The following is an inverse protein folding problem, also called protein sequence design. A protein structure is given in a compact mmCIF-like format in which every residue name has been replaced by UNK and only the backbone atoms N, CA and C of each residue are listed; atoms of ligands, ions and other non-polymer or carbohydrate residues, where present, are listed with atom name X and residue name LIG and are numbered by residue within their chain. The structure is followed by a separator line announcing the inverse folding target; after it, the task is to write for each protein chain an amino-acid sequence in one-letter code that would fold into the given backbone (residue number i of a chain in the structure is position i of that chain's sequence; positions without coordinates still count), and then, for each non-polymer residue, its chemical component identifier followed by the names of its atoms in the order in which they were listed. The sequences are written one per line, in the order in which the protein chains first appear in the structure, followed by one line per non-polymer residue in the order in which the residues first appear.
data_IF_384771520576
#
_entry.id   IF_384771520576
#
_cell.length_a   1.000
_cell.length_b   1.000
_cell.length_c   1.000
_cell.angle_alpha   90.00
_cell.angle_beta   90.00
_cell.angle_gamma   90.00
#
_symmetry.space_group_name_H-M   'P 1'
#
loop_
_entity.id
_entity.type
_entity.pdbx_description
1 polymer ?
#
# COMPACT_ATOMS: atom_id res chain seq x y z
N UNK A 1 -31.91 -10.00 -35.67
CA UNK A 1 -31.89 -9.76 -33.92
C UNK A 1 -30.21 -9.59 -33.84
N UNK A 2 -30.56 -8.37 -32.81
CA UNK A 2 -28.76 -7.74 -32.72
C UNK A 2 -28.41 -8.36 -31.67
N UNK A 3 -27.30 -8.84 -31.13
CA UNK A 3 -26.61 -9.08 -29.73
C UNK A 3 -26.22 -8.07 -29.20
N UNK A 4 -26.98 -7.78 -27.92
CA UNK A 4 -25.77 -6.42 -27.23
C UNK A 4 -25.02 -7.10 -26.43
N UNK A 5 -23.77 -6.91 -26.63
CA UNK A 5 -22.21 -7.52 -26.14
C UNK A 5 -22.22 -6.25 -24.79
N UNK A 6 -22.29 -6.88 -23.72
CA UNK A 6 -22.12 -5.90 -22.67
C UNK A 6 -20.85 -6.42 -22.33
N UNK A 7 -20.15 -5.59 -22.18
CA UNK A 7 -18.52 -5.34 -22.03
C UNK A 7 -18.73 -5.02 -20.95
N UNK A 8 -18.26 -6.09 -19.87
CA UNK A 8 -17.90 -6.68 -18.52
C UNK A 8 -16.72 -5.91 -17.93
N UNK A 9 -16.97 -4.42 -18.30
CA UNK A 9 -15.42 -3.81 -17.47
C UNK A 9 -16.14 -3.83 -15.75
N UNK A 10 -14.86 -4.97 -15.79
CA UNK A 10 -14.42 -5.55 -14.53
C UNK A 10 -13.76 -4.62 -13.73
N UNK A 11 -14.10 -3.77 -12.94
CA UNK A 11 -13.41 -2.58 -12.06
C UNK A 11 -12.25 -3.71 -11.25
N UNK A 12 -11.22 -2.71 -11.24
CA UNK A 12 -10.04 -3.34 -10.55
C UNK A 12 -10.45 -3.73 -9.32
N UNK A 13 -10.10 -4.88 -8.84
CA UNK A 13 -10.42 -5.28 -7.43
C UNK A 13 -9.56 -4.18 -6.43
N UNK A 14 -10.46 -3.53 -5.54
CA UNK A 14 -10.33 -2.41 -4.48
C UNK A 14 -9.08 -3.29 -4.13
N UNK A 15 -7.95 -2.15 -3.69
CA UNK A 15 -6.77 -2.53 -3.02
C UNK A 15 -6.90 -1.98 -1.71
N UNK A 16 -6.85 -2.50 -0.50
CA UNK A 16 -7.07 -2.62 1.09
C UNK A 16 -5.53 -2.28 1.74
N UNK A 17 -5.56 -0.97 1.96
CA UNK A 17 -4.31 -0.50 2.33
C UNK A 17 -4.75 -0.11 3.98
N UNK A 18 -3.32 -0.84 4.89
CA UNK A 18 -3.58 -0.95 6.15
C UNK A 18 -2.17 0.49 6.69
N UNK A 19 -2.41 1.43 7.52
CA UNK A 19 -1.12 2.12 8.07
C UNK A 19 -0.53 1.62 9.75
N UNK A 20 0.03 1.21 9.87
CA UNK A 20 1.10 0.81 11.26
C UNK A 20 2.02 2.04 11.34
N UNK A 21 1.95 2.32 13.11
CA UNK A 21 2.66 3.21 13.85
C UNK A 21 2.54 2.91 15.27
N UNK A 22 3.75 2.98 15.77
CA UNK A 22 4.51 3.24 17.31
C UNK A 22 5.56 3.49 17.54
N UNK A 23 5.91 3.80 18.93
CA UNK A 23 6.72 4.70 19.16
C UNK A 23 7.72 3.60 20.26
N UNK A 24 8.73 3.71 20.30
CA UNK A 24 9.63 3.20 21.69
C UNK A 24 11.54 3.40 21.56
N UNK A 25 11.69 3.75 22.44
CA UNK A 25 13.10 3.92 22.33
C UNK A 25 13.47 5.22 21.84
N UNK A 26 12.73 6.49 22.19
CA UNK A 26 12.65 7.45 21.46
C UNK A 26 12.82 7.27 19.84
N UNK A 27 12.61 6.32 18.88
CA UNK A 27 12.04 6.65 17.57
C UNK A 27 10.54 6.23 17.35
N UNK A 28 10.25 6.11 16.23
CA UNK A 28 8.90 5.87 15.28
C UNK A 28 9.17 4.79 14.57
N UNK A 29 8.19 3.69 14.69
CA UNK A 29 8.18 2.21 13.64
C UNK A 29 6.92 2.28 13.20
N UNK A 30 7.09 2.29 11.67
CA UNK A 30 5.78 2.57 10.85
C UNK A 30 5.78 2.23 9.40
N UNK A 31 4.73 1.92 9.37
CA UNK A 31 5.05 0.73 7.91
C UNK A 31 3.53 1.00 6.86
N UNK A 32 3.16 0.56 5.93
CA UNK A 32 1.96 0.83 4.63
C UNK A 32 1.96 -0.80 4.45
N UNK A 33 0.70 -1.47 4.52
CA UNK A 33 0.68 -2.60 4.04
C UNK A 33 -0.20 -2.72 2.69
N UNK A 34 -0.13 -3.34 1.74
CA UNK A 34 -1.82 -2.82 0.58
C UNK A 34 -1.86 -4.15 0.08
N UNK A 35 -3.31 -4.59 0.36
CA UNK A 35 -3.69 -6.26 -0.49
C UNK A 35 -4.48 -5.41 -2.04
N UNK A 36 -4.05 -6.44 -2.69
CA UNK A 36 -4.91 -6.47 -3.94
C UNK A 36 -4.87 -8.33 -4.38
N UNK A 37 -6.35 -8.48 -5.32
CA UNK A 37 -6.95 -9.28 -5.13
C UNK A 37 -7.24 -10.30 -4.25
N UNK A 38 -7.42 -9.96 -2.94
CA UNK A 38 -8.64 -10.22 -1.81
C UNK A 38 -9.85 -10.88 -2.49
N UNK A 39 -10.83 -12.01 -2.07
CA UNK A 39 -11.41 -13.13 -2.97
C UNK A 39 -11.04 -13.38 -4.10
N UNK A 40 -9.35 -13.69 -4.45
CA UNK A 40 -9.28 -14.82 -5.12
C UNK A 40 -8.22 -15.92 -4.68
N UNK A 41 -7.77 -16.57 -5.59
CA UNK A 41 -6.64 -17.69 -4.90
C UNK A 41 -5.39 -16.86 -5.29
N UNK A 42 -5.37 -15.46 -5.78
CA UNK A 42 -3.76 -15.18 -5.93
C UNK A 42 -3.83 -13.52 -5.22
N UNK A 43 -3.15 -13.67 -4.59
CA UNK A 43 -3.03 -11.93 -3.73
C UNK A 43 -1.76 -11.73 -3.66
N UNK A 44 -1.93 -10.38 -3.99
CA UNK A 44 -0.14 -9.53 -3.57
C UNK A 44 -0.16 -8.52 -2.48
N UNK A 45 0.45 -8.94 -1.71
CA UNK A 45 0.81 -7.90 -0.84
C UNK A 45 2.02 -7.37 -1.05
N UNK A 46 2.27 -5.75 -1.27
CA UNK A 46 3.12 -4.91 -1.34
C UNK A 46 2.98 -4.18 0.07
N UNK A 47 4.63 -4.32 0.70
CA UNK A 47 5.08 -3.85 2.32
C UNK A 47 5.66 -2.73 1.75
N UNK A 48 5.54 -1.40 2.43
CA UNK A 48 6.64 -0.83 3.01
C UNK A 48 7.14 0.03 4.32
N UNK A 49 7.67 0.09 4.72
CA UNK A 49 8.26 0.39 5.66
C UNK A 49 8.72 2.04 5.89
N UNK A 50 7.80 2.85 6.39
CA UNK A 50 7.84 4.27 6.37
C UNK A 50 8.32 4.72 7.45
N UNK A 51 8.96 4.34 8.17
CA UNK A 51 10.20 4.69 9.07
C UNK A 51 10.51 5.81 8.80
N UNK A 52 10.25 7.11 9.95
CA UNK A 52 11.18 8.41 9.73
C UNK A 52 12.88 7.92 10.04
N UNK A 53 13.76 8.39 9.19
CA UNK A 53 15.09 8.16 9.34
C UNK A 53 15.87 8.85 10.42
N UNK A 54 15.07 9.31 11.20
CA UNK A 54 16.04 9.96 12.76
C UNK A 54 14.63 10.39 13.69
N UNK A 55 15.62 9.85 15.16
CA UNK A 55 14.99 10.03 16.29
C UNK A 55 13.94 10.80 16.36
N UNK A 56 12.89 11.03 17.57
CA UNK A 56 11.57 11.64 17.92
C UNK A 56 12.30 12.91 18.04
N UNK A 57 13.04 12.89 18.59
CA UNK A 57 14.04 14.27 19.67
C UNK A 57 14.93 14.70 18.49
N UNK A 58 15.30 14.09 17.33
CA UNK A 58 15.81 14.87 16.02
C UNK A 58 17.49 14.75 16.19
N UNK A 59 17.89 13.88 16.81
CA UNK A 59 19.26 14.16 17.82
C UNK A 59 20.07 12.70 17.40
N UNK A 60 19.28 11.85 16.35
CA UNK A 60 19.94 10.51 15.87
C UNK A 60 19.44 9.89 14.71
N UNK A 61 19.77 8.95 14.44
CA UNK A 61 19.35 7.93 13.59
C UNK A 61 18.08 7.26 13.69
N UNK A 62 17.22 6.97 13.08
CA UNK A 62 16.83 5.89 13.02
C UNK A 62 16.60 4.80 12.11
N UNK A 63 16.50 3.61 12.62
CA UNK A 63 16.79 2.40 11.39
C UNK A 63 15.73 1.11 11.33
N UNK A 64 14.69 1.75 12.35
CA UNK A 64 13.53 0.47 12.55
C UNK A 64 13.26 0.04 11.11
N UNK A 65 13.46 -1.20 11.27
CA UNK A 65 13.32 -2.58 10.28
C UNK A 65 12.06 -3.47 10.25
N UNK A 66 11.54 -3.66 9.37
CA UNK A 66 10.40 -4.85 9.62
C UNK A 66 11.20 -5.87 9.70
N UNK A 67 10.87 -6.90 10.42
CA UNK A 67 11.23 -8.48 10.86
C UNK A 67 10.29 -9.43 11.11
N UNK A 68 9.26 -8.78 10.50
CA UNK A 68 8.08 -10.21 10.28
C UNK A 68 6.91 -9.11 10.02
N UNK A 69 6.39 -9.83 9.44
CA UNK A 69 4.68 -9.56 9.24
C UNK A 69 3.57 -10.82 9.16
N UNK A 70 2.37 -10.57 9.12
CA UNK A 70 1.37 -11.25 9.25
C UNK A 70 0.36 -10.96 9.01
N UNK A 71 -1.14 -11.76 8.70
CA UNK A 71 -2.37 -11.83 8.62
C UNK A 71 -3.52 -13.20 8.43
N UNK A 72 -4.56 -13.04 8.75
CA UNK A 72 -5.52 -13.96 9.10
C UNK A 72 -6.43 -14.26 7.37
N UNK A 73 -7.06 -15.29 7.16
CA UNK A 73 -8.19 -15.48 6.44
C UNK A 73 -9.15 -15.30 7.62
N UNK A 74 -9.99 -14.83 6.73
CA UNK A 74 -11.44 -14.85 7.45
C UNK A 74 -12.42 -15.93 7.11
N UNK A 75 -12.42 -17.05 7.93
CA UNK A 75 -13.05 -18.28 8.39
C UNK A 75 -12.55 -19.39 8.85
N UNK A 76 -12.85 -20.23 9.23
CA UNK A 76 -12.65 -21.62 9.88
C UNK A 76 -11.44 -22.43 9.16
N UNK A 77 -11.70 -22.19 7.98
CA UNK A 77 -10.75 -22.73 7.49
C UNK A 77 -9.39 -22.61 6.93
N UNK A 78 -8.03 -22.72 6.98
CA UNK A 78 -7.00 -22.66 5.98
C UNK A 78 -7.17 -22.75 4.48
N UNK A 79 -7.38 -21.38 3.68
CA UNK A 79 -7.42 -21.27 2.38
C UNK A 79 -5.84 -22.35 1.73
N UNK A 80 -4.84 -22.53 2.27
CA UNK A 80 -3.82 -23.81 2.04
C UNK A 80 -2.97 -22.93 0.64
N UNK A 81 -2.02 -22.05 0.98
CA UNK A 81 -1.21 -22.04 0.56
C UNK A 81 -0.54 -22.63 -0.59
N UNK A 82 -0.66 -22.69 -1.35
CA UNK A 82 0.20 -23.13 -2.50
C UNK A 82 1.93 -23.20 -3.03
N UNK A 83 1.58 -21.93 -3.54
CA UNK A 83 2.84 -20.92 -3.45
C UNK A 83 3.08 -19.61 -2.63
N UNK A 84 4.32 -19.53 -2.64
CA UNK A 84 4.28 -17.88 -2.72
C UNK A 84 6.26 -17.48 -2.50
N UNK A 85 5.96 -16.20 -2.77
CA UNK A 85 7.01 -15.34 -3.14
C UNK A 85 7.06 -14.01 -2.25
N UNK A 86 8.55 -13.31 -1.28
CA UNK A 86 8.78 -12.03 -1.40
C UNK A 86 9.52 -12.05 -2.44
N UNK A 87 9.93 -10.52 -2.88
CA UNK A 87 10.78 -9.72 -3.58
C UNK A 87 11.32 -8.13 -2.57
N UNK A 88 12.25 -7.62 -2.80
CA UNK A 88 12.59 -6.63 -1.74
C UNK A 88 13.41 -5.81 -2.72
N UNK A 89 13.92 -4.66 -3.00
CA UNK A 89 15.40 -3.93 -3.01
C UNK A 89 16.45 -4.34 -2.31
N UNK A 90 17.25 -4.72 -2.68
CA UNK A 90 18.77 -4.80 -1.85
C UNK A 90 19.43 -3.27 -1.71
N UNK A 91 20.68 -3.24 -1.58
CA UNK A 91 21.38 -2.09 -0.81
C UNK A 91 21.86 -1.22 -2.50
N UNK A 92 21.80 -2.18 -3.79
CA UNK A 92 21.81 -1.51 -4.92
C UNK A 92 20.85 -1.13 -5.97
N UNK A 93 19.45 -1.32 -5.35
CA UNK A 93 18.27 -1.24 -5.81
C UNK A 93 17.50 -2.09 -6.87
N UNK A 94 18.76 -3.04 -6.63
CA UNK A 94 18.06 -4.26 -7.63
C UNK A 94 17.08 -5.16 -7.02
N UNK A 95 15.61 -5.53 -7.21
CA UNK A 95 14.49 -6.35 -6.77
C UNK A 95 15.38 -7.94 -6.67
N UNK A 96 15.10 -8.96 -5.63
CA UNK A 96 16.12 -10.10 -5.28
C UNK A 96 14.66 -10.04 -4.62
N UNK A 97 14.40 -12.19 -4.93
CA UNK A 97 13.36 -12.44 -4.58
C UNK A 97 14.15 -13.16 -3.06
N UNK A 98 13.55 -12.88 -1.96
CA UNK A 98 14.24 -12.78 -0.49
C UNK A 98 13.44 -13.91 0.35
N UNK A 99 12.47 -14.49 -0.10
CA UNK A 99 12.03 -15.73 0.58
C UNK A 99 10.65 -16.38 -0.14
N UNK A 100 10.69 -17.56 -0.15
CA UNK A 100 10.02 -18.65 -1.43
C UNK A 100 9.37 -19.74 -0.63
N UNK A 101 8.38 -20.44 -1.01
CA UNK A 101 7.96 -21.61 -0.54
C UNK A 101 8.74 -22.67 -1.43
N UNK A 102 9.45 -22.44 -2.85
CA UNK A 102 10.49 -23.31 -3.27
C UNK A 102 11.89 -23.16 -3.15
N UNK A 103 11.97 -22.40 -1.88
CA UNK A 103 13.75 -22.00 -1.79
C UNK A 103 14.14 -21.74 -0.50
N UNK A 104 14.03 -22.84 0.51
CA UNK A 104 14.06 -22.74 2.40
C UNK A 104 15.99 -22.16 2.52
N UNK A 105 16.24 -21.89 1.49
CA UNK A 105 18.28 -21.30 1.87
C UNK A 105 17.95 -19.52 1.76
N UNK A 106 16.52 -18.79 1.47
CA UNK A 106 16.12 -17.22 1.47
C UNK A 106 15.89 -16.90 2.60
N UNK A 107 16.66 -15.26 3.05
CA UNK A 107 16.29 -15.03 4.53
C UNK A 107 15.00 -14.92 5.11
N UNK A 108 13.78 -15.01 4.06
CA UNK A 108 12.75 -14.95 4.90
C UNK A 108 11.92 -16.29 4.72
N UNK A 109 10.98 -16.66 6.16
CA UNK A 109 10.22 -17.89 5.43
C UNK A 109 9.05 -17.74 6.31
N UNK A 110 8.01 -18.35 6.22
CA UNK A 110 6.68 -18.72 7.05
C UNK A 110 7.26 -19.33 8.07
N UNK A 111 6.45 -18.93 9.14
CA UNK A 111 6.58 -19.59 10.38
C UNK A 111 5.14 -21.00 9.78
N UNK A 112 5.27 -22.46 10.36
CA UNK A 112 3.59 -23.09 9.96
C UNK A 112 3.48 -23.55 11.79
N UNK A 113 4.25 -23.81 12.47
CA UNK A 113 4.22 -24.23 13.71
C UNK A 113 3.59 -23.71 15.22
N UNK A 114 3.19 -22.22 14.79
CA UNK A 114 3.29 -21.77 16.21
C UNK A 114 2.19 -20.43 15.33
N UNK A 115 1.16 -20.25 15.99
CA UNK A 115 -0.16 -18.77 15.48
C UNK A 115 0.43 -18.72 16.68
N UNK A 116 1.25 -17.06 16.56
CA UNK A 116 2.17 -16.42 17.54
C UNK A 116 0.99 -15.20 17.97
N UNK A 117 -0.01 -15.67 18.72
CA UNK A 117 -1.24 -14.52 19.36
C UNK A 117 -2.15 -15.00 18.48
N UNK A 118 -2.05 -16.07 17.54
CA UNK A 118 -3.70 -16.41 16.78
C UNK A 118 -3.71 -16.09 15.36
N UNK A 119 -2.64 -15.53 14.98
CA UNK A 119 -2.20 -15.38 13.41
C UNK A 119 -1.50 -16.89 12.30
N UNK A 120 -2.36 -16.95 11.19
CA UNK A 120 -2.16 -17.89 10.40
C UNK A 120 -1.34 -18.47 9.95
N UNK A 121 -0.99 -16.83 9.20
CA UNK A 121 0.04 -16.70 8.04
C UNK A 121 1.12 -15.89 8.69
N UNK A 122 2.48 -15.97 9.28
CA UNK A 122 3.18 -15.25 9.48
C UNK A 122 4.52 -15.51 8.93
N UNK A 123 5.08 -14.51 8.88
CA UNK A 123 6.59 -14.61 7.78
C UNK A 123 7.52 -13.91 8.53
N UNK A 124 8.63 -14.37 8.72
CA UNK A 124 10.07 -13.56 9.39
C UNK A 124 11.17 -14.00 8.71
N UNK A 125 12.48 -12.79 9.14
CA UNK A 125 13.47 -13.00 8.41
C UNK A 125 13.36 -14.50 9.44
N UNK A 126 14.70 -15.42 8.96
CA UNK A 126 15.23 -16.49 9.71
C UNK A 126 16.27 -16.51 10.74
N UNK A 127 17.13 -15.51 10.49
CA UNK A 127 18.11 -14.78 11.30
C UNK A 127 17.74 -14.72 12.63
N UNK A 128 16.37 -14.58 13.25
CA UNK A 128 15.75 -14.08 14.76
C UNK A 128 16.39 -15.61 15.55
N UNK A 129 16.81 -16.92 14.83
CA UNK A 129 17.25 -17.84 15.41
C UNK A 129 17.93 -18.54 16.28
N UNK A 130 19.32 -17.25 16.05
CA UNK A 130 20.47 -17.20 16.24
C UNK A 130 20.60 -17.64 17.82
N UNK A 131 21.49 -18.66 18.49
CA UNK A 131 21.31 -17.84 19.81
C UNK A 131 22.94 -17.71 20.48
N UNK A 132 23.05 -16.82 19.42
CA UNK A 132 24.76 -15.69 20.05
C UNK A 132 23.69 -14.31 20.35
N UNK A 133 23.97 -14.19 21.87
CA UNK A 133 23.80 -13.23 22.35
C UNK A 133 23.81 -11.55 21.90
N UNK A 134 23.70 -11.14 20.64
CA UNK A 134 23.55 -10.12 19.26
C UNK A 134 22.52 -10.35 18.96
N UNK A 135 21.62 -9.50 18.76
CA UNK A 135 20.25 -9.32 17.95
C UNK A 135 20.70 -8.85 16.52
N UNK A 136 21.85 -9.31 16.01
CA UNK A 136 22.20 -8.91 14.53
C UNK A 136 20.61 -9.10 13.52
N UNK A 137 20.27 -7.80 13.46
CA UNK A 137 18.65 -8.31 12.67
C UNK A 137 19.20 -8.46 10.96
N UNK A 138 20.44 -9.55 10.39
CA UNK A 138 20.05 -9.64 8.70
C UNK A 138 19.42 -9.56 8.30
N UNK A 139 19.05 -9.38 7.18
CA UNK A 139 17.53 -9.53 6.18
C UNK A 139 16.49 -8.36 6.33
N UNK A 140 16.69 -7.37 7.25
CA UNK A 140 15.61 -7.15 7.59
C UNK A 140 15.07 -6.00 6.64
N UNK A 141 14.11 -5.63 6.50
CA UNK A 141 12.98 -4.60 5.07
C UNK A 141 13.15 -3.47 6.26
N UNK A 142 14.43 -2.49 5.23
CA UNK A 142 14.31 -0.74 6.08
C UNK A 142 13.52 0.07 5.08
N UNK A 143 13.11 0.85 5.39
CA UNK A 143 13.08 2.22 4.81
C UNK A 143 14.00 2.59 3.64
N UNK A 144 13.77 2.71 2.41
CA UNK A 144 14.84 2.74 1.03
C UNK A 144 15.34 4.08 1.51
N UNK A 145 14.93 5.14 2.55
CA UNK A 145 15.27 6.52 2.22
C UNK A 145 17.02 6.19 3.73
N UNK A 146 17.24 5.16 4.37
CA UNK A 146 17.75 4.36 4.99
C UNK A 146 18.65 4.12 4.46
N UNK A 147 18.68 4.03 2.65
CA UNK A 147 19.93 4.06 2.16
C UNK A 147 21.24 4.51 2.41
N UNK A 148 22.24 3.91 2.83
CA UNK A 148 23.65 4.61 3.33
C UNK A 148 23.66 5.08 4.91
N UNK A 149 22.92 4.49 5.45
CA UNK A 149 22.63 5.47 6.80
C UNK A 149 23.57 4.44 7.56
N UNK A 150 24.80 4.92 8.53
CA UNK A 150 25.43 4.05 9.61
C UNK A 150 24.78 3.45 10.21
N UNK A 151 23.59 3.91 10.50
CA UNK A 151 22.67 3.10 11.81
C UNK A 151 22.13 1.83 10.87
N UNK A 152 22.07 1.70 9.89
CA UNK A 152 21.35 -0.09 8.90
C UNK A 152 22.38 -1.19 9.76
N UNK A 153 21.74 -2.53 10.35
CA UNK A 153 21.93 -3.20 10.89
C UNK A 153 23.37 -4.28 10.09
N UNK A 154 23.87 -5.41 10.65
CA UNK A 154 24.37 -6.04 9.67
C UNK A 154 23.58 -6.70 8.26
N UNK A 155 24.48 -6.65 7.16
CA UNK A 155 24.23 -7.25 5.87
C UNK A 155 23.81 -8.47 6.17
N UNK A 156 22.91 -9.28 4.63
CA UNK A 156 22.28 -7.96 3.98
C UNK A 156 21.32 -6.89 4.28
N UNK A 157 20.89 -6.04 3.55
CA UNK A 157 20.42 -5.22 3.60
C UNK A 157 19.34 -4.94 3.21
N UNK A 158 17.94 -5.16 3.16
CA UNK A 158 16.58 -5.08 2.30
C UNK A 158 15.76 -3.78 2.86
N UNK A 159 15.68 -3.52 1.09
CA UNK A 159 14.88 -2.15 1.71
C UNK A 159 13.39 -2.28 0.72
N UNK A 160 12.53 -1.75 1.46
CA UNK A 160 10.90 -1.64 0.81
C UNK A 160 10.48 -1.06 -0.14
N UNK A 161 10.53 -1.76 -1.34
CA UNK A 161 9.38 -1.51 -2.05
C UNK A 161 8.94 -3.10 -2.43
N UNK A 162 8.43 -3.82 -0.87
CA UNK A 162 8.48 -5.26 -0.71
C UNK A 162 7.21 -6.14 -1.42
N UNK A 163 7.14 -6.64 -2.39
CA UNK A 163 6.19 -8.02 -3.04
C UNK A 163 6.11 -8.95 -2.47
N UNK A 164 4.84 -9.35 -1.93
CA UNK A 164 4.65 -10.14 -1.83
C UNK A 164 3.91 -11.11 -2.69
N UNK A 165 3.93 -12.21 -3.46
CA UNK A 165 2.94 -12.61 -4.10
C UNK A 165 2.63 -14.46 -3.28
N UNK A 166 1.51 -14.76 -3.44
CA UNK A 166 0.98 -15.93 -2.87
C UNK A 166 -0.60 -16.26 -3.78
N UNK A 167 -0.01 -17.66 -3.89
CA UNK A 167 -1.33 -18.53 -4.23
C UNK A 167 -1.82 -19.31 -3.43
N UNK A 168 -3.11 -19.42 -3.13
CA UNK A 168 -4.04 -20.29 -2.23
C UNK A 168 -4.91 -21.26 -3.43
N UNK A 169 -5.13 -22.56 -2.80
CA UNK A 169 -5.75 -23.34 -3.42
C UNK A 169 -6.99 -23.06 -3.33
N UNK A 170 -7.85 -22.32 -2.75
CA UNK A 170 -9.45 -21.64 -2.71
C UNK A 170 -9.02 -20.29 -2.22
N UNK A 171 -10.11 -19.11 -2.60
CA UNK A 171 -10.07 -18.00 -2.67
C UNK A 171 -9.48 -17.49 -1.09
N UNK A 172 -8.39 -16.22 -1.06
CA UNK A 172 -7.97 -15.78 0.01
C UNK A 172 -9.51 -14.61 0.44
N UNK A 173 -9.86 -14.69 1.78
CA UNK A 173 -10.33 -13.22 2.11
C UNK A 173 -9.93 -12.70 3.39
N UNK A 174 -9.24 -11.40 3.61
CA UNK A 174 -8.61 -10.96 4.53
C UNK A 174 -9.60 -10.82 6.13
N UNK A 175 -8.84 -11.63 6.79
CA UNK A 175 -9.63 -11.07 8.51
C UNK A 175 -9.09 -9.62 8.83
N UNK A 176 -9.82 -8.39 9.25
CA UNK A 176 -9.71 -7.54 9.64
C UNK A 176 -10.19 -6.93 10.93
N UNK A 177 -9.82 -8.45 11.64
CA UNK A 177 -10.32 -8.28 12.91
C UNK A 177 -9.43 -8.59 14.13
N UNK A 178 -9.05 -7.98 14.87
CA UNK A 178 -7.67 -7.85 16.23
C UNK A 178 -6.47 -7.65 15.54
N UNK A 179 -5.44 -8.59 15.58
CA UNK A 179 -3.79 -8.13 15.45
C UNK A 179 -3.95 -9.00 14.06
N UNK A 180 -4.76 -7.96 12.83
CA UNK A 180 -4.78 -8.91 11.35
C UNK A 180 -5.00 -7.64 10.68
N UNK A 181 -4.28 -7.19 9.40
CA UNK A 181 -2.96 -7.56 9.58
C UNK A 181 -2.26 -7.00 10.50
N UNK A 182 -0.26 -7.47 10.97
CA UNK A 182 -0.04 -6.82 11.40
C UNK A 182 1.72 -6.92 11.31
N UNK A 183 2.67 -5.98 11.40
CA UNK A 183 3.86 -6.24 11.46
C UNK A 183 4.64 -6.29 12.46
N UNK A 184 5.88 -6.67 12.60
CA UNK A 184 7.34 -6.94 13.92
C UNK A 184 7.86 -5.77 13.62
N UNK A 185 8.44 -4.97 14.31
CA UNK A 185 9.67 -3.94 14.19
C UNK A 185 10.65 -4.34 14.98
N UNK A 186 11.99 -4.22 14.71
CA UNK A 186 13.19 -3.48 16.03
C UNK A 186 14.39 -2.84 15.53
N UNK A 187 14.69 -2.55 16.22
CA UNK A 187 15.91 -1.15 16.10
C UNK A 187 14.92 -0.09 15.85
N UNK A 188 13.56 0.41 16.52
CA UNK A 188 13.04 1.42 16.90
C UNK A 188 13.87 1.84 17.61
N UNK A 189 13.94 3.37 17.24
CA UNK A 189 14.25 4.42 18.12
C UNK A 189 16.34 3.70 18.53
N UNK A 190 16.84 3.99 19.97
CA UNK A 190 17.46 3.51 20.16
C UNK A 190 17.35 1.66 20.86
N UNK A 191 16.91 1.17 19.90
CA UNK A 191 16.99 -0.70 19.77
C UNK A 191 15.68 -1.08 20.57
N UNK A 192 15.06 -0.22 20.39
CA UNK A 192 13.60 -0.54 20.74
C UNK A 192 12.49 -1.70 19.42
N UNK A 193 11.93 -1.92 20.31
CA UNK A 193 10.97 -3.31 19.89
C UNK A 193 9.67 -2.99 19.55
N UNK A 194 8.39 -3.22 18.51
CA UNK A 194 7.17 -3.28 18.07
C UNK A 194 6.46 -4.53 17.98
N UNK A 195 5.70 -4.47 18.04
CA UNK A 195 4.42 -5.32 17.13
C UNK A 195 3.14 -3.98 16.98
N UNK A 196 2.91 -3.85 15.50
CA UNK A 196 1.97 -3.05 15.24
C UNK A 196 0.72 -3.78 14.42
N UNK A 197 -0.25 -3.33 14.70
CA UNK A 197 -1.59 -3.83 14.47
C UNK A 197 -2.53 -3.23 13.12
N UNK A 198 -2.52 -3.38 11.91
CA UNK A 198 -2.76 -2.47 11.00
C UNK A 198 -4.35 -1.94 11.21
N UNK A 199 -4.15 -0.50 10.98
CA UNK A 199 -5.27 0.09 10.82
C UNK A 199 -5.59 0.42 9.42
N UNK A 200 -6.99 -0.07 9.02
CA UNK A 200 -7.69 0.23 8.01
C UNK A 200 -7.48 1.56 7.46
N UNK A 201 -6.42 2.38 6.41
CA UNK A 201 -7.15 3.26 5.29
C UNK A 201 -8.31 3.59 5.46
N UNK A 202 -9.22 4.52 5.65
CA UNK A 202 -10.73 4.82 5.20
C UNK A 202 -10.51 5.31 3.37
N UNK A 203 -11.11 4.15 2.69
CA UNK A 203 -11.23 4.98 1.44
C UNK A 203 -11.87 6.15 1.46
N UNK A 204 -10.45 7.48 1.09
CA UNK A 204 -10.94 8.34 0.72
C UNK A 204 -12.30 8.28 -0.73
N UNK A 205 -13.24 8.68 -0.53
CA UNK A 205 -13.99 8.79 -1.70
C UNK A 205 -13.25 9.53 -3.38
N UNK A 206 -12.68 8.73 -4.11
CA UNK A 206 -12.48 9.33 -5.40
C UNK A 206 -13.14 10.67 -5.32
N UNK A 207 -13.07 11.89 -5.72
CA UNK A 207 -13.47 13.11 -5.82
C UNK A 207 -14.66 12.97 -7.31
N UNK A 208 -15.60 12.46 -6.86
CA UNK A 208 -16.84 12.42 -7.78
C UNK A 208 -16.87 13.32 -9.03
N UNK A 209 -17.26 13.25 -10.03
CA UNK A 209 -17.28 13.95 -11.54
C UNK A 209 -18.22 14.91 -11.35
N UNK A 210 -17.61 15.76 -10.75
CA UNK A 210 -18.55 17.34 -10.44
C UNK A 210 -18.59 17.99 -11.27
N UNK A 211 -17.63 17.03 -12.75
CA UNK A 211 -18.35 18.09 -14.08
C UNK A 211 -19.03 17.35 -14.56
N UNK A 212 -19.92 16.57 -14.68
CA UNK A 212 -20.95 15.92 -15.22
C UNK A 212 -22.21 16.74 -14.99
N UNK A 213 -22.13 17.41 -13.67
CA UNK A 213 -24.09 17.89 -13.75
C UNK A 213 -24.09 19.25 -13.79
N UNK A 214 -22.67 19.98 -13.87
CA UNK A 214 -22.39 21.22 -14.49
C UNK A 214 -22.77 21.75 -15.88
N UNK A 215 -23.19 20.65 -16.66
CA UNK A 215 -23.16 20.84 -17.72
C UNK A 215 -24.65 20.99 -18.38
N UNK A 216 -25.49 20.80 -17.89
CA UNK A 216 -26.82 20.60 -18.06
C UNK A 216 -27.71 22.04 -17.51
N UNK A 217 -27.01 22.82 -17.18
CA UNK A 217 -27.54 24.45 -16.26
C UNK A 217 -27.09 25.66 -16.67
N UNK A 218 -26.62 25.69 -18.57
CA UNK A 218 -25.17 27.16 -18.76
C UNK A 218 -25.95 27.73 -19.63
N UNK A 219 -26.52 26.96 -20.66
CA UNK A 219 -25.81 28.15 -22.15
C UNK A 219 -27.22 27.91 -22.86
N UNK A 220 -28.36 27.62 -22.25
CA UNK A 220 -29.82 28.14 -23.55
C UNK A 220 -29.91 29.07 -23.92
N UNK A 221 -29.70 30.20 -23.07
CA UNK A 221 -30.26 31.70 -23.44
C UNK A 221 -29.51 33.12 -23.94
N UNK A 222 -27.95 32.51 -24.96
CA UNK A 222 -27.81 33.68 -25.69
C UNK A 222 -27.90 33.43 -27.25
N UNK A 223 -28.77 32.89 -27.59
CA UNK A 223 -28.86 33.11 -28.98
C UNK A 223 -30.74 33.63 -29.38
N UNK A 224 -30.86 34.64 -28.85
CA UNK A 224 -32.03 35.59 -29.72
C UNK A 224 -32.32 36.83 -29.05
N UNK A 225 -31.17 37.82 -29.80
CA UNK A 225 -30.55 39.17 -29.92
C UNK A 225 -30.32 39.84 -30.74
N UNK A 226 -30.07 39.04 -32.36
CA UNK A 226 -30.05 39.62 -33.51
C UNK A 226 -30.87 40.09 -34.96
N UNK A 227 -32.51 39.82 -34.17
CA UNK A 227 -33.16 39.66 -34.92
C UNK A 227 -34.42 40.40 -35.15
N UNK A 228 -33.89 42.22 -34.81
CA UNK A 228 -34.89 43.19 -34.54
C UNK A 228 -34.31 44.31 -34.70
N UNK A 229 -33.16 44.88 -35.66
CA UNK A 229 -32.56 45.69 -36.29
C UNK A 229 -33.02 46.90 -37.70
N UNK A 230 -33.88 45.83 -38.35
CA UNK A 230 -34.21 46.32 -39.58
C UNK A 230 -35.13 46.61 -40.17
N UNK A 231 -35.84 47.78 -38.82
CA UNK A 231 -37.24 48.40 -38.97
C UNK A 231 -36.84 49.76 -38.36
N UNK A 232 -37.52 50.63 -38.91
CA UNK A 232 -37.39 52.32 -38.36
C UNK A 232 -35.71 53.04 -38.70
N UNK A 233 -35.54 53.17 -40.05
CA UNK A 233 -34.96 54.43 -40.47
C UNK A 233 -35.10 54.63 -41.69
N UNK A 234 -36.38 54.88 -42.20
CA UNK A 234 -36.80 55.18 -43.57
C UNK A 234 -37.73 56.49 -43.47
N UNK A 235 -37.45 57.82 -44.25
CA UNK A 235 -38.20 58.99 -43.96
C UNK A 235 -37.29 60.03 -42.80
N UNK A 236 -36.65 61.16 -42.99
CA UNK A 236 -36.99 62.28 -43.93
C UNK A 236 -35.29 63.02 -44.21
N UNK A 237 -34.97 62.86 -44.71
CA UNK A 237 -34.96 63.90 -46.34
C UNK A 237 -35.37 65.32 -46.11
N UNK A 238 -34.60 66.17 -47.23
CA UNK A 238 -34.69 67.38 -47.64
C UNK A 238 -33.99 68.12 -46.31
N UNK A 239 -33.24 69.32 -46.68
CA UNK A 239 -32.59 70.27 -47.73
C UNK A 239 -31.82 71.00 -47.02
N UNK A 240 -30.74 71.77 -47.71
CA UNK A 240 -30.93 72.35 -48.80
C UNK A 240 -29.13 72.31 -49.54
N UNK A 241 -28.84 73.65 -49.89
CA UNK A 241 -27.30 73.30 -51.06
C UNK A 241 -26.72 74.71 -50.89
N UNK A 242 -25.39 74.77 -51.11
CA UNK A 242 -24.33 75.58 -51.45
C UNK A 242 -24.69 77.00 -50.21
#
# INVERSE_FOLDING_TARGET
MAASVAVATSLPAQALTFDFSGTDNGGTGSATMNFTGLGTQNVTVDLWNTSPTTLNNNTGSNASAITGFGFNNLGTSDPGITSWTLQALNSSGVMETIGSSSNSSLPWGRVSDNNVAGVSLDYIFAALNNAGNEAQIKGALYNPDAIGSSALAALPNYFTKATMNLTFASNFTLDTAGMSPFVRMQNVGNGGSLKLDGTPQKEVPEPLTILGSAAALGFGSVLKKQANKNKNKAATKDTISV
#
